data_IF_864464436099
#
_entry.id   IF_864464436099
#
_cell.length_a   1.000
_cell.length_b   1.000
_cell.length_c   1.000
_cell.angle_alpha   90.00
_cell.angle_beta   90.00
_cell.angle_gamma   90.00
#
_symmetry.space_group_name_H-M   'P 1'
#
loop_
_entity.id
_entity.type
_entity.pdbx_description
1 polymer ?
#
# COMPACT_ATOMS: atom_id res chain seq x y z
N UNK A 1 10.47 -13.51 -10.31
CA UNK A 1 12.16 -13.04 -9.94
C UNK A 1 12.03 -12.13 -9.35
N UNK A 2 12.41 -12.04 -8.31
CA UNK A 2 13.14 -11.10 -7.43
C UNK A 2 13.71 -9.89 -7.87
N UNK A 3 13.45 -8.88 -7.90
CA UNK A 3 13.97 -7.87 -8.10
C UNK A 3 14.14 -7.26 -9.88
N UNK A 4 12.28 -8.01 -10.52
CA UNK A 4 12.67 -7.76 -12.31
C UNK A 4 11.78 -7.16 -12.73
N UNK A 5 10.78 -6.50 -11.88
CA UNK A 5 9.42 -5.82 -12.03
C UNK A 5 9.87 -4.63 -11.74
N UNK A 6 9.54 -3.70 -13.12
CA UNK A 6 9.28 -2.19 -12.86
C UNK A 6 8.17 -1.75 -11.98
N UNK A 7 6.98 -2.60 -11.69
CA UNK A 7 5.98 -1.83 -11.52
C UNK A 7 4.94 -3.06 -10.91
N UNK A 8 4.17 -2.61 -10.03
CA UNK A 8 3.26 -3.96 -9.40
C UNK A 8 2.23 -2.63 -8.72
N UNK A 9 0.63 -3.23 -9.19
CA UNK A 9 -0.73 -2.71 -8.49
C UNK A 9 -1.30 -3.48 -7.77
N UNK A 10 -1.14 -3.15 -6.23
CA UNK A 10 -1.89 -3.59 -5.36
C UNK A 10 -3.05 -3.33 -5.22
N UNK A 11 -4.31 -5.05 -5.66
CA UNK A 11 -6.07 -4.53 -5.73
C UNK A 11 -6.04 -5.43 -5.39
N UNK A 12 -6.61 -6.10 -4.27
CA UNK A 12 -6.85 -7.36 -3.40
C UNK A 12 -7.49 -6.77 -2.09
N UNK A 13 -7.62 -8.06 -1.26
CA UNK A 13 -8.49 -8.15 -0.31
C UNK A 13 -7.82 -7.46 1.08
N UNK A 14 -8.21 -6.39 1.65
CA UNK A 14 -7.53 -5.17 2.50
C UNK A 14 -6.90 -5.95 3.85
N UNK A 15 -6.97 -7.29 4.30
CA UNK A 15 -6.48 -7.73 5.04
C UNK A 15 -5.19 -8.35 4.66
N UNK A 16 -5.11 -8.37 3.74
CA UNK A 16 -4.35 -9.62 2.85
C UNK A 16 -2.77 -8.51 2.33
N UNK A 17 -3.56 -7.12 2.17
CA UNK A 17 -2.72 -6.04 2.08
C UNK A 17 -1.02 -6.38 2.52
N UNK A 18 -0.63 -6.35 3.69
CA UNK A 18 0.42 -6.18 4.18
C UNK A 18 1.67 -7.48 3.46
N UNK A 19 0.76 -8.47 3.47
CA UNK A 19 1.48 -9.90 2.56
C UNK A 19 1.57 -9.68 1.51
N UNK A 20 0.57 -9.18 0.54
CA UNK A 20 1.05 -9.28 -0.92
C UNK A 20 1.91 -8.16 -0.92
N UNK A 21 1.82 -6.83 -0.18
CA UNK A 21 2.94 -5.89 -0.31
C UNK A 21 4.24 -6.35 0.04
N UNK A 22 4.30 -7.34 0.67
CA UNK A 22 5.89 -7.92 1.20
C UNK A 22 6.31 -8.79 0.30
N UNK A 23 5.45 -9.43 -0.55
CA UNK A 23 5.70 -10.20 -1.77
C UNK A 23 6.25 -9.65 -2.72
N UNK A 24 4.93 -7.93 -3.24
CA UNK A 24 5.38 -7.37 -4.23
C UNK A 24 6.36 -6.30 -4.21
N UNK A 25 7.06 -5.83 -2.62
CA UNK A 25 8.17 -5.43 -2.55
C UNK A 25 9.45 -5.92 -3.10
N UNK A 26 9.41 -7.63 -2.95
CA UNK A 26 10.85 -8.48 -2.94
C UNK A 26 10.78 -8.04 -4.85
N UNK A 27 9.34 -8.43 -5.37
CA UNK A 27 9.62 -8.87 -7.12
C UNK A 27 9.86 -7.28 -7.58
N UNK A 28 9.61 -5.93 -7.02
CA UNK A 28 10.09 -4.91 -7.61
C UNK A 28 11.43 -4.90 -7.89
N UNK A 29 12.06 -3.69 -8.78
CA UNK A 29 13.40 -3.76 -8.84
C UNK A 29 13.79 -2.39 -8.05
N UNK A 30 15.17 -2.53 -7.48
CA UNK A 30 15.22 -0.84 -6.86
C UNK A 30 14.72 0.05 -7.57
N UNK A 31 14.38 0.79 -7.35
CA UNK A 31 13.14 2.17 -8.03
C UNK A 31 11.92 1.91 -8.59
N UNK A 32 11.79 0.98 -8.58
CA UNK A 32 10.36 0.84 -9.27
C UNK A 32 9.36 0.74 -8.18
N UNK A 33 8.22 0.78 -8.55
CA UNK A 33 7.00 1.56 -7.75
C UNK A 33 5.79 0.10 -7.46
N UNK A 34 5.38 0.50 -6.29
CA UNK A 34 4.27 -0.13 -6.12
C UNK A 34 3.14 0.99 -6.07
N UNK A 35 1.97 0.92 -6.45
CA UNK A 35 0.78 1.30 -6.41
C UNK A 35 -0.37 0.60 -5.47
N UNK A 36 -0.64 0.97 -4.29
CA UNK A 36 -2.27 0.71 -3.60
C UNK A 36 -3.17 1.04 -4.07
N UNK A 37 -4.21 0.59 -3.87
CA UNK A 37 -5.57 1.44 -4.27
C UNK A 37 -6.25 1.26 -3.14
N UNK A 38 -7.27 2.20 -3.14
CA UNK A 38 -8.36 2.03 -1.90
C UNK A 38 -8.15 2.20 -0.47
N UNK A 39 -6.51 3.00 -0.58
CA UNK A 39 -5.84 3.67 1.21
C UNK A 39 -7.01 4.36 1.31
N UNK A 40 -7.56 5.23 1.08
CA UNK A 40 -8.88 5.99 1.80
C UNK A 40 -9.58 5.16 2.00
N UNK A 41 -9.93 4.47 1.46
CA UNK A 41 -11.46 3.75 1.35
C UNK A 41 -12.60 4.32 1.82
N UNK A 42 -12.81 5.51 0.71
CA UNK A 42 -13.91 6.21 0.85
C UNK A 42 -13.91 7.10 1.92
N UNK A 43 -13.05 7.50 2.46
CA UNK A 43 -12.41 7.98 3.65
C UNK A 43 -12.80 7.38 4.86
N UNK A 44 -12.71 6.46 4.92
CA UNK A 44 -13.38 5.71 6.14
C UNK A 44 -12.03 5.29 7.07
N UNK A 45 -11.45 5.27 6.34
CA UNK A 45 -9.51 5.08 7.50
C UNK A 45 -9.26 6.30 8.21
N UNK A 46 -10.01 7.62 8.33
CA UNK A 46 -9.85 8.76 8.57
C UNK A 46 -11.20 9.05 9.46
N UNK A 47 -12.15 8.02 9.84
CA UNK A 47 -13.00 7.89 10.99
C UNK A 47 -12.62 6.75 12.20
N UNK A 48 -12.72 7.35 13.34
CA UNK A 48 -12.42 6.84 14.40
C UNK A 48 -13.13 5.85 14.67
N UNK A 49 -14.41 6.32 14.31
CA UNK A 49 -15.77 5.14 14.76
C UNK A 49 -15.82 4.25 13.88
N UNK A 50 -15.24 4.04 12.52
CA UNK A 50 -14.97 2.79 11.75
C UNK A 50 -14.15 1.54 12.32
N UNK A 51 -14.63 0.74 12.84
CA UNK A 51 -14.04 -0.41 12.78
C UNK A 51 -14.41 -1.90 12.28
N UNK A 52 -14.65 -1.42 10.86
CA UNK A 52 -14.96 -2.92 10.01
C UNK A 52 -13.48 -3.12 9.84
N UNK A 53 -13.81 -4.99 9.57
CA UNK A 53 -12.48 -5.63 9.55
C UNK A 53 -11.36 -4.79 8.45
N UNK A 54 -12.02 -4.39 7.04
CA UNK A 54 -10.99 -3.85 6.12
C UNK A 54 -11.15 -2.59 6.27
N UNK A 55 -11.37 -1.78 7.23
CA UNK A 55 -10.90 -0.29 7.29
C UNK A 55 -10.09 -0.91 8.28
N UNK A 56 -9.72 -0.94 9.55
CA UNK A 56 -8.92 -1.77 10.40
C UNK A 56 -7.84 -2.22 9.58
N UNK A 57 -7.91 -3.31 8.81
CA UNK A 57 -6.61 -3.96 7.77
C UNK A 57 -6.16 -2.98 6.88
N UNK A 58 -6.67 -1.83 6.86
CA UNK A 58 -5.86 -0.68 5.66
C UNK A 58 -5.52 0.50 6.50
N UNK A 59 -6.00 0.86 7.77
CA UNK A 59 -5.89 1.62 8.74
C UNK A 59 -4.36 1.23 9.25
N UNK A 60 -4.24 -0.12 9.17
CA UNK A 60 -3.06 -0.85 10.00
C UNK A 60 -1.44 -0.52 8.70
N UNK A 61 -2.51 -1.19 7.88
CA UNK A 61 -1.50 -0.95 5.87
C UNK A 61 -1.08 0.29 6.15
N UNK A 62 -1.38 1.41 6.39
CA UNK A 62 -1.23 2.57 6.19
C UNK A 62 0.19 3.07 6.74
N UNK A 63 -0.10 2.85 8.23
CA UNK A 63 0.61 3.48 9.36
C UNK A 63 2.18 2.06 9.21
N UNK A 64 2.20 0.97 8.31
CA UNK A 64 3.11 -0.04 8.08
C UNK A 64 3.71 0.93 7.23
N UNK A 65 3.44 1.74 5.77
CA UNK A 65 3.96 1.83 4.93
C UNK A 65 4.39 3.35 5.42
N UNK A 66 3.76 3.97 6.39
CA UNK A 66 4.61 5.59 6.62
C UNK A 66 5.99 5.03 7.33
N UNK A 67 6.27 4.01 8.21
CA UNK A 67 7.06 3.60 8.67
C UNK A 67 7.92 3.12 8.11
N UNK A 68 7.80 2.91 7.01
CA UNK A 68 8.89 1.60 6.14
C UNK A 68 9.54 2.79 5.88
N UNK A 69 11.02 2.21 5.72
CA UNK A 69 12.30 3.01 5.29
C UNK A 69 12.66 2.57 4.11
N UNK A 70 11.88 1.49 3.42
CA UNK A 70 12.21 0.81 2.67
C UNK A 70 12.26 1.26 1.28
N UNK A 71 10.80 2.10 1.26
CA UNK A 71 10.11 2.88 0.02
C UNK A 71 10.12 4.23 0.18
N UNK A 72 9.94 4.91 -0.29
CA UNK A 72 9.60 6.68 -0.49
C UNK A 72 8.22 6.62 -0.97
N UNK A 73 6.93 7.12 0.44
CA UNK A 73 5.99 6.95 -0.42
C UNK A 73 5.27 8.03 -0.19
N UNK A 74 3.96 8.28 -1.24
CA UNK A 74 2.77 9.33 -1.86
C UNK A 74 1.65 8.88 -1.83
N UNK A 75 0.57 9.71 -1.12
CA UNK A 75 -0.98 9.61 -1.59
C UNK A 75 -1.20 10.23 -2.23
N UNK A 76 -2.20 9.92 -3.10
CA UNK A 76 -2.91 10.28 -3.89
C UNK A 76 -4.46 10.66 -3.96
N UNK A 77 -4.87 11.41 -3.66
CA UNK A 77 -6.54 11.35 -3.44
C UNK A 77 -7.56 10.74 -4.51
N UNK A 78 -7.06 10.25 -5.63
CA UNK A 78 -8.02 10.21 -6.55
C UNK A 78 -8.68 8.80 -6.10
N UNK A 79 -9.58 8.58 -6.88
CA UNK A 79 -11.02 7.81 -6.33
C UNK A 79 -10.72 7.29 -4.82
N UNK A 80 -10.38 6.16 -4.15
CA UNK A 80 -10.64 5.51 -3.23
C UNK A 80 -9.11 5.94 -2.06
N UNK A 81 -8.14 6.74 -3.13
CA UNK A 81 -7.26 6.70 -2.83
C UNK A 81 -6.21 5.94 -3.02
N UNK A 82 -5.09 6.19 -4.02
CA UNK A 82 -4.01 5.66 -4.42
C UNK A 82 -2.26 6.30 -3.54
N UNK A 83 -2.09 4.82 -2.64
CA UNK A 83 -0.69 5.03 -2.39
C UNK A 83 0.44 4.48 -3.42
N UNK A 84 1.32 5.33 -3.73
CA UNK A 84 2.90 5.46 -4.62
C UNK A 84 4.03 4.77 -3.24
N UNK A 85 4.37 3.58 -3.28
CA UNK A 85 5.42 3.37 -3.02
C UNK A 85 6.88 2.93 -4.03
N UNK A 86 7.58 3.69 -3.70
CA UNK A 86 9.01 3.33 -4.77
C UNK A 86 9.91 2.86 -3.64
N UNK A 87 9.96 1.53 -4.11
CA UNK A 87 11.13 0.91 -3.66
C UNK A 87 12.57 1.69 -3.32
N UNK A 88 13.06 1.95 -2.22
CA UNK A 88 14.70 2.64 -2.04
C UNK A 88 15.81 1.80 -3.08
N UNK A 89 16.81 2.71 -3.59
CA UNK A 89 17.90 1.88 -4.16
C UNK A 89 18.97 0.80 -3.18
#
# INVERSE_FOLDING_TARGET
EAGSFDFAFLDADKENYPGYYELLLELVRPGGLIVADNTLWSGRVADPANHEASTVALRRFNEQLHRDERVDLSLVPVGDGLTLARKRE
#
